data_IF_971855481653
#
_entry.id   IF_971855481653
#
_cell.length_a   1.000
_cell.length_b   1.000
_cell.length_c   1.000
_cell.angle_alpha   90.00
_cell.angle_beta   90.00
_cell.angle_gamma   90.00
#
_symmetry.space_group_name_H-M   'P 1'
#
loop_
_entity.id
_entity.type
_entity.pdbx_description
1 polymer ?
#
# COMPACT_ATOMS: atom_id res chain seq x y z
N UNK A 1 9.05 -23.23 5.29
CA UNK A 1 8.41 -24.19 6.02
C UNK A 1 7.39 -23.81 4.54
N UNK A 2 6.76 -25.24 4.99
CA UNK A 2 5.56 -24.61 3.58
C UNK A 2 4.51 -25.69 4.54
N UNK A 3 3.61 -24.96 4.54
CA UNK A 3 1.80 -25.53 5.62
C UNK A 3 0.65 -25.54 4.56
N UNK A 4 1.02 -26.52 3.61
CA UNK A 4 -0.29 -26.70 2.74
C UNK A 4 -1.84 -26.14 3.05
N UNK A 5 -2.18 -26.29 4.47
CA UNK A 5 -3.44 -26.09 5.19
C UNK A 5 -3.62 -24.79 5.09
N UNK A 6 -2.24 -23.80 5.72
CA UNK A 6 -2.51 -22.41 5.96
C UNK A 6 -2.64 -22.17 4.49
N UNK A 7 -1.87 -22.14 3.36
CA UNK A 7 -1.72 -21.85 2.11
C UNK A 7 -3.05 -21.78 1.62
N UNK A 8 -4.08 -22.77 1.51
CA UNK A 8 -5.56 -22.71 1.10
C UNK A 8 -6.30 -22.43 1.52
N UNK A 9 -6.14 -21.89 2.80
CA UNK A 9 -6.94 -20.95 3.26
C UNK A 9 -6.75 -19.21 3.55
N UNK A 10 -5.38 -18.98 3.21
CA UNK A 10 -5.27 -17.43 2.99
C UNK A 10 -5.24 -17.03 1.47
N UNK A 11 -5.27 -17.81 0.75
CA UNK A 11 -5.22 -17.92 -0.79
C UNK A 11 -6.57 -17.22 -1.19
N UNK A 12 -7.63 -17.52 -0.48
CA UNK A 12 -8.96 -16.87 -1.25
C UNK A 12 -9.24 -15.85 -0.37
N UNK A 13 -8.31 -14.99 1.04
CA UNK A 13 -8.22 -13.88 1.85
C UNK A 13 -7.41 -12.96 0.90
N UNK A 14 -6.19 -13.24 0.26
CA UNK A 14 -5.23 -12.59 -0.41
C UNK A 14 -6.24 -12.25 -1.68
N UNK A 15 -6.84 -12.64 -2.66
CA UNK A 15 -7.57 -13.17 -3.71
C UNK A 15 -8.65 -11.28 -3.76
N UNK A 16 -9.19 -11.72 -2.44
CA UNK A 16 -10.25 -10.70 -2.28
C UNK A 16 -9.72 -9.79 -1.88
N UNK A 17 -8.47 -9.61 -1.05
CA UNK A 17 -8.18 -8.49 -1.07
C UNK A 17 -7.21 -7.61 -1.75
N UNK A 18 -6.87 -8.31 -3.16
CA UNK A 18 -5.78 -7.58 -4.16
C UNK A 18 -7.20 -7.23 -5.08
N UNK A 19 -8.57 -8.57 -5.07
CA UNK A 19 -9.16 -7.73 -6.49
C UNK A 19 -10.86 -7.76 -5.80
N UNK A 20 -11.34 -8.16 -4.69
CA UNK A 20 -11.92 -7.76 -4.38
C UNK A 20 -12.97 -6.86 -3.34
N UNK A 21 -11.93 -6.07 -3.26
CA UNK A 21 -12.08 -4.66 -2.69
C UNK A 21 -12.39 -3.05 -3.46
N UNK A 22 -13.04 -2.46 -2.82
CA UNK A 22 -13.87 -1.11 -3.80
C UNK A 22 -12.29 -0.25 -4.07
N UNK A 23 -10.88 -0.11 -3.51
CA UNK A 23 -10.07 0.58 -3.73
C UNK A 23 -10.01 0.41 -5.49
N UNK A 24 -9.40 1.25 -6.24
CA UNK A 24 -8.93 0.84 -7.48
C UNK A 24 -7.26 0.63 -7.08
N UNK A 25 -7.13 -0.22 -7.66
CA UNK A 25 -5.43 -1.18 -7.74
C UNK A 25 -4.15 0.14 -7.68
N UNK A 26 -4.40 0.90 -8.09
CA UNK A 26 -2.82 1.81 -7.87
C UNK A 26 -2.85 2.26 -6.48
N UNK A 27 -4.62 2.73 -5.44
CA UNK A 27 -4.38 2.85 -4.20
C UNK A 27 -3.98 1.40 -3.37
N UNK A 28 -4.49 0.75 -4.05
CA UNK A 28 -4.17 -0.90 -3.20
C UNK A 28 -2.34 -0.76 -3.36
N UNK A 29 -1.79 -0.74 -4.31
CA UNK A 29 -0.57 -0.53 -4.27
C UNK A 29 0.37 0.40 -3.62
N UNK A 30 -0.50 1.39 -3.39
CA UNK A 30 0.33 2.88 -2.58
C UNK A 30 0.02 2.16 -1.00
N UNK A 31 -1.13 1.51 -0.44
CA UNK A 31 -1.15 1.30 1.17
C UNK A 31 0.14 -0.35 0.49
N UNK A 32 -0.04 -1.15 -0.16
CA UNK A 32 1.22 -2.33 0.45
C UNK A 32 2.58 -1.50 0.13
N UNK A 33 2.61 -0.42 -0.66
CA UNK A 33 4.17 -0.11 -0.32
C UNK A 33 4.64 0.90 0.76
N UNK A 34 4.02 1.59 1.40
CA UNK A 34 3.72 2.04 2.84
C UNK A 34 4.26 1.10 3.63
N UNK A 35 2.79 0.12 3.67
CA UNK A 35 3.36 -0.65 4.88
C UNK A 35 4.75 -1.91 4.59
N UNK A 36 5.09 -2.33 3.04
CA UNK A 36 6.73 -2.54 3.01
C UNK A 36 7.49 -1.97 3.50
N UNK A 37 7.78 -0.65 3.19
CA UNK A 37 8.71 0.64 3.73
C UNK A 37 8.43 0.57 5.22
N UNK A 38 7.62 0.16 5.74
CA UNK A 38 7.35 0.64 7.30
C UNK A 38 8.21 -0.75 8.03
N UNK A 39 8.23 -1.94 7.24
CA UNK A 39 8.74 -2.90 7.67
C UNK A 39 9.95 -3.51 7.37
N UNK A 40 10.61 -2.52 6.11
CA UNK A 40 11.65 -2.83 5.55
C UNK A 40 11.69 -4.02 4.67
N UNK A 41 10.63 -4.45 4.05
CA UNK A 41 9.99 -5.97 3.26
C UNK A 41 10.41 -5.77 2.07
N UNK A 42 11.75 -5.78 1.88
CA UNK A 42 12.65 -5.30 0.66
C UNK A 42 11.77 -6.72 -0.56
N UNK A 43 11.28 -7.96 -0.17
CA UNK A 43 10.98 -8.91 -1.01
C UNK A 43 9.55 -8.43 -1.68
N UNK A 44 9.10 -7.72 -0.98
CA UNK A 44 7.42 -7.03 -1.50
C UNK A 44 7.78 -6.06 -3.00
N UNK A 45 8.96 -4.89 -2.37
CA UNK A 45 9.06 -4.46 -3.29
C UNK A 45 9.66 -5.09 -4.60
N UNK A 46 9.99 -6.18 -4.64
CA UNK A 46 10.17 -6.61 -6.19
C UNK A 46 9.39 -7.20 -7.19
N UNK A 47 7.80 -7.19 -6.31
CA UNK A 47 6.33 -7.40 -6.94
C UNK A 47 5.99 -5.74 -6.70
N UNK A 48 5.84 -5.34 -6.33
CA UNK A 48 4.40 -4.03 -5.55
C UNK A 48 5.43 -2.91 -6.34
N UNK A 49 6.56 -2.68 -6.51
CA UNK A 49 7.10 -1.89 -7.14
C UNK A 49 6.36 -1.42 -8.49
N UNK A 50 7.16 -2.29 -9.87
CA UNK A 50 6.48 -2.46 -10.55
C UNK A 50 4.78 -2.70 -11.02
N UNK A 51 4.47 -2.88 -10.10
CA UNK A 51 3.41 -3.47 -10.32
C UNK A 51 2.22 -1.82 -9.67
N UNK A 52 2.76 -1.16 -8.55
CA UNK A 52 2.39 -0.16 -8.46
C UNK A 52 2.08 1.16 -10.10
N UNK A 53 3.54 1.18 -10.66
CA UNK A 53 3.85 2.12 -11.78
C UNK A 53 2.88 1.57 -12.69
N UNK A 54 2.76 0.27 -13.23
CA UNK A 54 1.78 -0.43 -14.13
C UNK A 54 0.56 0.44 -13.92
N UNK A 55 -0.10 0.29 -13.26
CA UNK A 55 -1.38 0.80 -12.09
C UNK A 55 -1.76 2.22 -11.96
N UNK A 56 -0.39 2.50 -12.66
CA UNK A 56 -0.52 4.49 -13.01
C UNK A 56 0.16 5.28 -11.50
N UNK A 57 0.75 4.44 -10.71
CA UNK A 57 1.48 5.49 -9.58
C UNK A 57 2.48 6.14 -10.65
N UNK A 58 2.57 7.25 -10.42
CA UNK A 58 4.31 7.79 -10.44
C UNK A 58 5.72 6.79 -9.98
N UNK A 59 6.59 6.84 -11.03
CA UNK A 59 7.83 6.32 -10.53
C UNK A 59 8.09 7.08 -9.48
N UNK A 60 7.82 8.04 -9.71
CA UNK A 60 8.66 9.33 -8.62
C UNK A 60 8.11 9.26 -7.19
N UNK A 61 6.85 8.64 -7.06
CA UNK A 61 6.21 8.51 -6.06
C UNK A 61 6.56 6.87 -5.35
N UNK A 62 6.75 6.12 -6.37
CA UNK A 62 7.33 4.77 -5.96
C UNK A 62 8.62 5.28 -5.34
N UNK A 63 9.61 6.18 -5.76
CA UNK A 63 10.97 6.07 -5.33
C UNK A 63 10.52 6.38 -4.06
N UNK A 64 9.85 7.77 -3.84
CA UNK A 64 9.76 8.79 -2.54
C UNK A 64 8.97 8.04 -1.55
N UNK A 65 8.65 6.80 -1.54
CA UNK A 65 7.97 6.03 -0.85
C UNK A 65 8.97 5.12 0.11
N UNK A 66 9.81 4.41 -0.95
CA UNK A 66 10.83 4.06 -0.92
C UNK A 66 12.18 4.13 -0.22
N UNK A 67 12.60 5.85 -0.45
CA UNK A 67 13.38 6.65 0.38
C UNK A 67 12.80 6.76 1.55
N UNK A 68 11.64 6.72 1.61
CA UNK A 68 10.76 7.81 2.91
C UNK A 68 10.82 9.23 2.91
N UNK A 69 11.41 9.67 2.08
CA UNK A 69 11.04 11.36 0.99
C UNK A 69 10.01 11.77 1.26
N UNK A 70 9.86 13.19 1.63
CA UNK A 70 8.68 13.92 1.19
C UNK A 70 7.99 13.72 -0.10
N UNK A 71 6.65 13.41 0.09
CA UNK A 71 6.14 12.85 -1.51
C UNK A 71 5.15 13.79 -1.67
N UNK A 72 5.34 14.37 -3.12
CA UNK A 72 4.42 15.14 -3.67
C UNK A 72 3.27 14.61 -4.64
N UNK A 73 2.52 14.03 -4.39
CA UNK A 73 1.57 13.69 -4.93
C UNK A 73 0.42 14.58 -6.29
N UNK A 74 0.29 13.76 -7.24
CA UNK A 74 0.09 14.50 -8.05
C UNK A 74 -1.85 14.13 -7.80
N UNK A 75 -2.30 12.87 -7.57
CA UNK A 75 -3.66 12.79 -7.19
C UNK A 75 -3.94 13.06 -5.52
N UNK A 76 -5.04 13.23 -5.36
CA UNK A 76 -4.93 13.49 -3.88
C UNK A 76 -5.81 12.79 -2.94
N UNK A 77 -6.12 11.62 -3.95
CA UNK A 77 -6.17 9.98 -3.16
C UNK A 77 -5.40 8.98 -2.44
N UNK A 78 -4.00 9.52 -3.79
CA UNK A 78 -3.06 8.88 -3.34
C UNK A 78 -2.23 9.49 -1.83
N UNK A 79 -2.50 11.17 -1.78
CA UNK A 79 -1.71 11.47 -0.72
C UNK A 79 -2.63 10.87 0.49
N UNK A 80 -3.54 10.70 0.33
CA UNK A 80 -4.70 10.52 1.32
C UNK A 80 -4.55 9.33 1.84
N UNK A 81 -4.51 8.05 1.14
CA UNK A 81 -4.00 6.35 1.00
C UNK A 81 -2.52 6.79 1.49
N UNK A 82 -1.85 7.49 1.62
CA UNK A 82 -0.75 7.42 1.89
C UNK A 82 -0.21 7.96 3.60
N UNK A 83 -0.64 9.17 3.55
CA UNK A 83 -1.15 9.82 4.93
C UNK A 83 -1.68 9.05 6.11
N UNK A 84 -3.15 8.38 5.60
CA UNK A 84 -3.53 7.05 6.17
C UNK A 84 -2.81 5.59 6.75
N UNK A 85 -2.60 5.47 5.41
CA UNK A 85 -1.60 4.29 6.37
C UNK A 85 -0.82 4.58 6.83
N UNK A 86 0.10 5.76 6.39
CA UNK A 86 1.69 6.21 7.31
C UNK A 86 1.42 6.12 8.52
N UNK A 87 -0.08 6.94 8.87
CA UNK A 87 -0.26 7.32 10.40
C UNK A 87 -0.81 5.97 11.18
N UNK A 88 -1.18 5.41 10.52
CA UNK A 88 -1.33 3.52 11.04
C UNK A 88 -0.54 2.90 11.40
N UNK A 89 0.31 2.70 10.61
CA UNK A 89 2.19 2.32 10.47
C UNK A 89 2.62 3.20 11.79
N UNK A 90 2.71 4.53 11.66
CA UNK A 90 3.50 5.06 13.01
C UNK A 90 2.62 4.92 14.15
N UNK A 91 1.82 3.76 14.75
CA UNK A 91 0.74 3.72 15.43
C UNK A 91 0.15 5.03 16.26
N UNK A 92 0.02 6.22 15.63
CA UNK A 92 -0.65 7.51 15.91
C UNK A 92 -2.00 7.14 15.72
N UNK A 93 -2.90 6.43 15.39
CA UNK A 93 -4.19 6.39 15.04
C UNK A 93 -4.61 7.12 13.50
N UNK A 94 -6.12 6.92 13.52
CA UNK A 94 -6.15 7.99 12.74
C UNK A 94 -7.09 9.28 12.93
N UNK A 95 -6.95 10.33 12.81
CA UNK A 95 -7.37 11.49 13.60
C UNK A 95 -8.91 11.06 12.51
N UNK A 96 -9.92 11.72 13.01
CA UNK A 96 -11.25 11.63 12.15
C UNK A 96 -11.63 12.99 11.45
N UNK A 97 -10.09 13.73 10.85
CA UNK A 97 -10.29 14.70 10.11
C UNK A 97 -9.91 13.42 8.87
N UNK A 98 -8.53 13.04 9.20
CA UNK A 98 -8.38 12.08 7.82
C UNK A 98 -8.94 11.31 7.65
N UNK A 99 -9.93 10.97 8.63
CA UNK A 99 -11.09 9.52 8.71
C UNK A 99 -11.71 10.51 7.11
N UNK A 100 -12.33 11.30 7.40
CA UNK A 100 -13.53 11.87 6.81
C UNK A 100 -12.70 12.20 5.42
N UNK A 101 -11.86 12.35 4.81
CA UNK A 101 -11.19 12.55 3.95
C UNK A 101 -10.81 10.84 2.93
N UNK A 102 -10.86 10.52 3.78
CA UNK A 102 -10.46 8.79 3.20
C UNK A 102 -11.58 7.60 2.37
#
# INVERSE_FOLDING_TARGET
>A
MASPGFADRIEPVEEFLRHGVSLEERLVEVAVLVVAKHWRAQYVWTSHGPAAEKAGVAPTIVEAIRAGDATEFEQADEAVCYRFCASMMAGQGVDDSLWVEA
#
